data_IF_890207407789
#
_entry.id   IF_890207407789
#
_cell.length_a   1.000
_cell.length_b   1.000
_cell.length_c   1.000
_cell.angle_alpha   90.00
_cell.angle_beta   90.00
_cell.angle_gamma   90.00
#
_symmetry.space_group_name_H-M   'P 1'
#
loop_
_entity.id
_entity.type
_entity.pdbx_description
1 polymer ?
#
# COMPACT_ATOMS: atom_id res chain seq x y z
N UNK A 1 -23.91 11.31 23.71
CA UNK A 1 -23.03 10.05 24.68
C UNK A 1 -22.07 11.10 24.87
N UNK A 2 -22.19 11.69 26.25
CA UNK A 2 -21.33 12.70 26.87
C UNK A 2 -19.83 11.49 27.15
N UNK A 3 -18.68 11.94 26.13
CA UNK A 3 -17.25 10.79 27.11
C UNK A 3 -16.86 12.07 27.96
N UNK A 4 -16.53 10.73 29.15
CA UNK A 4 -16.05 11.25 30.13
C UNK A 4 -14.92 11.50 29.81
N UNK A 5 -14.43 12.60 30.33
CA UNK A 5 -12.87 12.92 30.61
C UNK A 5 -12.41 12.91 31.21
N UNK A 6 -11.62 11.62 31.24
CA UNK A 6 -10.82 11.12 32.41
C UNK A 6 -9.66 12.49 32.60
N UNK A 7 -9.38 12.47 33.79
CA UNK A 7 -8.73 13.77 34.61
C UNK A 7 -7.13 12.88 34.17
N UNK A 8 -5.95 13.13 32.91
CA UNK A 8 -4.83 13.04 32.32
C UNK A 8 -3.65 12.64 33.94
N UNK A 9 -3.87 13.05 34.64
CA UNK A 9 -2.90 13.74 36.13
C UNK A 9 -3.57 12.54 37.13
N UNK A 10 -4.59 12.48 37.08
CA UNK A 10 -5.05 11.31 37.75
C UNK A 10 -4.89 9.68 36.77
N UNK A 11 -4.52 9.38 35.96
CA UNK A 11 -4.59 8.26 34.96
C UNK A 11 -2.57 8.46 35.15
N UNK A 12 -2.10 9.32 35.27
CA UNK A 12 -0.44 9.50 35.27
C UNK A 12 -0.08 8.96 36.33
N UNK A 13 -0.53 9.55 37.82
CA UNK A 13 -0.81 9.16 39.03
C UNK A 13 -0.76 7.23 39.05
N UNK A 14 -1.91 6.96 38.76
CA UNK A 14 -2.40 5.82 38.64
C UNK A 14 -1.28 4.64 38.27
N UNK A 15 -0.87 5.32 36.98
CA UNK A 15 -0.16 4.11 36.08
C UNK A 15 1.85 4.36 36.78
N UNK A 16 2.04 5.22 37.47
CA UNK A 16 3.57 5.51 37.92
C UNK A 16 3.18 4.80 39.86
N UNK A 17 1.86 4.50 39.70
CA UNK A 17 1.86 3.83 41.40
C UNK A 17 1.26 2.25 40.88
N UNK A 18 0.66 1.80 39.91
CA UNK A 18 0.70 0.22 39.77
C UNK A 18 1.45 -0.41 38.53
N UNK A 19 2.41 0.23 38.05
CA UNK A 19 2.90 -0.04 37.34
C UNK A 19 3.93 -1.12 37.29
N UNK A 20 4.65 -1.48 38.39
CA UNK A 20 5.07 -2.89 38.72
C UNK A 20 4.58 -3.98 38.65
N UNK A 21 3.00 -3.96 39.00
CA UNK A 21 2.29 -5.12 39.17
C UNK A 21 2.86 -6.13 38.19
N UNK A 22 2.89 -7.45 38.98
CA UNK A 22 3.44 -8.41 37.61
C UNK A 22 2.35 -9.60 36.91
N UNK A 23 1.07 -8.58 36.62
CA UNK A 23 0.10 -9.81 35.71
C UNK A 23 0.68 -9.12 34.55
N UNK A 24 0.45 -9.81 33.63
CA UNK A 24 0.59 -9.58 32.32
C UNK A 24 -0.67 -8.63 31.71
N UNK A 25 -1.81 -9.25 32.00
CA UNK A 25 -2.79 -8.11 30.82
C UNK A 25 -2.76 -6.76 31.71
N UNK A 26 -2.68 -6.95 33.00
CA UNK A 26 -2.55 -5.35 33.57
C UNK A 26 -1.54 -4.73 33.18
N UNK A 27 -0.35 -5.45 32.59
CA UNK A 27 0.38 -3.94 32.18
C UNK A 27 0.47 -3.63 30.66
N UNK A 28 -0.27 -4.74 30.17
CA UNK A 28 -1.32 -3.81 28.98
C UNK A 28 -2.29 -3.06 28.68
N UNK A 29 -2.62 -3.20 30.27
CA UNK A 29 -3.76 -1.68 30.51
C UNK A 29 -2.91 -0.53 31.22
N UNK A 30 -1.55 -0.77 31.44
CA UNK A 30 -0.92 0.63 31.49
C UNK A 30 -0.19 1.09 30.67
N UNK A 31 0.05 0.11 29.59
CA UNK A 31 0.38 0.58 28.30
C UNK A 31 -0.53 1.02 27.05
N UNK A 32 -1.66 0.95 27.40
CA UNK A 32 -2.80 1.87 26.97
C UNK A 32 -2.88 2.90 27.56
N UNK A 33 -2.97 2.77 28.47
CA UNK A 33 -3.26 4.38 29.75
C UNK A 33 -2.20 5.37 28.70
N UNK A 34 -1.09 4.67 29.25
CA UNK A 34 -0.11 5.79 28.61
C UNK A 34 0.35 5.99 27.30
N UNK A 35 -0.54 5.39 26.21
CA UNK A 35 -1.16 5.23 24.74
C UNK A 35 -2.35 6.49 25.17
N UNK A 36 -2.73 6.91 25.77
CA UNK A 36 -4.32 7.05 26.29
C UNK A 36 -3.84 8.87 26.26
N UNK A 37 -2.61 9.13 27.30
CA UNK A 37 -1.75 9.97 28.22
C UNK A 37 -1.14 10.66 26.86
N UNK A 38 -0.24 10.12 25.70
CA UNK A 38 0.09 10.34 24.46
C UNK A 38 -0.61 11.30 23.66
N UNK A 39 -1.74 10.49 23.37
CA UNK A 39 -2.50 11.07 22.33
C UNK A 39 -3.19 12.41 22.66
N UNK A 40 -3.55 12.61 24.21
CA UNK A 40 -3.92 14.16 25.16
C UNK A 40 -3.63 14.99 26.01
N UNK A 41 -1.88 14.20 26.03
CA UNK A 41 -0.89 15.22 26.80
C UNK A 41 0.45 14.82 26.52
N UNK A 42 1.81 15.47 26.66
CA UNK A 42 3.26 14.86 26.51
C UNK A 42 3.40 14.02 27.68
N UNK A 43 3.72 12.77 26.87
CA UNK A 43 4.59 11.91 27.71
C UNK A 43 5.82 11.93 28.56
N UNK A 44 5.58 12.27 30.02
CA UNK A 44 7.04 12.41 30.58
C UNK A 44 8.05 11.74 30.63
N UNK A 45 9.03 11.96 31.23
CA UNK A 45 9.82 11.08 31.25
C UNK A 45 9.77 9.76 31.91
N UNK A 46 9.23 9.61 33.38
CA UNK A 46 8.70 8.59 33.88
C UNK A 46 7.99 7.70 33.36
N UNK A 47 6.97 8.07 32.62
CA UNK A 47 6.21 7.02 31.74
C UNK A 47 7.22 6.65 30.56
N UNK A 48 8.23 6.74 29.46
CA UNK A 48 8.96 6.67 29.36
C UNK A 48 9.75 5.84 29.97
N UNK A 49 10.07 5.97 31.07
CA UNK A 49 11.02 4.90 31.61
C UNK A 49 9.98 3.62 32.07
N UNK A 50 8.83 3.55 32.48
CA UNK A 50 8.00 2.44 32.81
C UNK A 50 8.26 1.59 31.23
N UNK A 51 7.58 2.24 30.26
CA UNK A 51 7.61 1.77 28.90
C UNK A 51 8.99 0.93 29.04
N UNK A 52 10.06 1.39 29.29
CA UNK A 52 11.42 1.14 28.79
C UNK A 52 12.10 -0.30 29.69
N UNK A 53 11.21 -0.09 30.81
CA UNK A 53 11.58 -1.16 31.72
C UNK A 53 10.44 -2.40 31.09
N UNK A 54 8.79 -2.02 30.73
CA UNK A 54 8.27 -3.23 29.94
C UNK A 54 8.71 -3.84 29.26
N UNK A 55 9.47 -3.06 27.74
CA UNK A 55 10.43 -3.47 26.49
C UNK A 55 11.39 -4.29 26.40
N UNK A 56 11.78 -3.71 27.92
CA UNK A 56 13.56 -4.49 28.06
C UNK A 56 13.45 -5.56 29.00
N UNK A 57 12.83 -5.90 29.59
CA UNK A 57 12.58 -6.64 31.22
C UNK A 57 11.39 -8.02 31.14
N UNK A 58 10.70 -7.13 30.48
CA UNK A 58 9.09 -8.12 30.80
C UNK A 58 9.73 -9.50 30.39
N UNK A 59 9.00 -10.56 31.09
CA UNK A 59 9.02 -11.97 30.27
C UNK A 59 8.12 -12.22 28.80
N UNK A 60 7.23 -11.40 29.12
CA UNK A 60 6.41 -11.42 27.49
C UNK A 60 6.53 -11.13 26.46
N UNK A 61 6.49 -11.50 25.54
CA UNK A 61 6.54 -12.86 25.20
C UNK A 61 7.59 -13.88 26.09
N UNK A 62 7.20 -14.92 25.97
CA UNK A 62 7.84 -16.30 26.79
C UNK A 62 8.73 -16.75 25.31
N UNK A 63 7.46 -17.02 24.45
CA UNK A 63 8.41 -17.54 23.39
C UNK A 63 7.44 -16.94 21.99
N UNK A 64 7.48 -17.62 20.97
CA UNK A 64 7.35 -16.74 19.30
C UNK A 64 5.90 -17.81 18.82
N UNK A 65 4.79 -17.04 19.73
CA UNK A 65 3.63 -17.40 19.69
C UNK A 65 2.94 -17.63 18.29
N UNK A 66 3.30 -17.01 17.22
CA UNK A 66 3.22 -17.05 15.44
C UNK A 66 3.45 -18.22 14.59
N UNK A 67 4.66 -18.62 15.07
CA UNK A 67 5.12 -20.21 15.17
C UNK A 67 4.70 -21.43 15.38
N UNK A 68 3.62 -20.97 16.46
CA UNK A 68 3.37 -22.67 17.30
C UNK A 68 1.88 -22.32 16.65
N UNK A 69 1.33 -23.32 16.32
CA UNK A 69 -0.32 -23.96 15.89
C UNK A 69 -0.99 -23.98 16.77
N UNK A 70 -2.30 -23.09 16.85
CA UNK A 70 -3.16 -22.72 17.62
C UNK A 70 -4.13 -24.14 17.86
N UNK A 71 -3.64 -25.39 17.30
CA UNK A 71 -4.35 -26.34 17.47
C UNK A 71 -5.69 -26.77 16.03
N UNK A 72 -5.57 -25.10 15.23
CA UNK A 72 -6.08 -25.82 13.75
C UNK A 72 -5.39 -26.14 12.56
N UNK A 73 -4.38 -26.06 12.89
CA UNK A 73 -3.15 -26.25 11.47
C UNK A 73 -3.13 -24.81 10.83
N UNK A 74 -3.69 -23.86 11.69
CA UNK A 74 -2.64 -22.37 11.58
C UNK A 74 -2.12 -22.26 12.81
N UNK A 75 -0.88 -20.98 12.62
CA UNK A 75 -0.72 -20.72 13.66
C UNK A 75 -1.39 -19.37 14.44
N UNK A 76 -0.87 -19.32 15.90
CA UNK A 76 -1.36 -17.90 16.76
C UNK A 76 -1.25 -16.87 15.82
N UNK A 77 -2.12 -16.15 15.55
CA UNK A 77 -2.16 -14.70 14.94
C UNK A 77 -1.86 -14.59 13.32
N UNK A 78 -2.27 -15.95 13.05
CA UNK A 78 -2.11 -16.48 11.45
C UNK A 78 -0.96 -16.55 11.17
N UNK A 79 0.54 -16.60 12.11
CA UNK A 79 1.42 -16.52 11.86
C UNK A 79 2.08 -15.45 11.37
N UNK A 80 1.54 -14.09 11.89
CA UNK A 80 2.26 -12.94 11.68
C UNK A 80 2.77 -11.94 13.19
N UNK A 81 4.18 -12.33 13.10
CA UNK A 81 5.29 -11.81 14.19
C UNK A 81 4.96 -10.43 14.32
N UNK A 82 4.57 -9.43 13.66
CA UNK A 82 4.42 -8.10 13.93
C UNK A 82 2.98 -7.96 14.86
N UNK A 83 1.75 -8.48 14.25
CA UNK A 83 -0.05 -9.50 15.26
C UNK A 83 0.58 -9.62 16.62
N UNK A 84 1.49 -10.70 16.43
CA UNK A 84 1.93 -11.67 17.66
C UNK A 84 2.87 -10.38 19.15
N UNK A 85 3.65 -9.46 18.31
CA UNK A 85 4.25 -8.45 19.02
C UNK A 85 3.57 -7.49 19.61
N UNK A 86 2.67 -6.71 18.90
CA UNK A 86 1.12 -6.01 19.71
C UNK A 86 0.75 -6.09 20.41
N UNK A 87 0.78 -8.07 20.99
CA UNK A 87 -0.38 -7.85 21.49
C UNK A 87 0.66 -8.77 22.89
N UNK A 88 1.85 -8.14 22.76
CA UNK A 88 2.69 -8.80 23.94
C UNK A 88 3.16 -7.60 25.15
N UNK A 89 3.51 -7.40 26.15
CA UNK A 89 4.17 -6.37 26.91
C UNK A 89 5.11 -6.12 26.34
N UNK A 90 6.41 -6.89 25.79
CA UNK A 90 7.49 -6.04 25.35
C UNK A 90 7.32 -5.65 24.18
N UNK A 91 6.74 -6.25 22.89
CA UNK A 91 6.38 -5.90 21.44
C UNK A 91 5.74 -4.27 21.68
N UNK A 92 4.56 -4.55 22.58
CA UNK A 92 3.37 -3.75 22.46
C UNK A 92 4.33 -1.78 23.48
N UNK A 93 5.23 -2.33 24.24
CA UNK A 93 5.92 -1.26 24.87
C UNK A 93 6.63 -0.43 24.06
N UNK A 94 7.37 -1.78 23.07
CA UNK A 94 8.45 -0.80 21.73
C UNK A 94 7.65 -0.29 20.84
N UNK A 95 6.62 -0.59 20.15
CA UNK A 95 5.70 -0.11 19.29
C UNK A 95 5.53 1.38 20.15
N UNK A 96 5.38 1.74 21.17
CA UNK A 96 4.86 3.07 21.77
C UNK A 96 6.30 3.74 22.36
N UNK A 97 7.33 3.15 22.65
CA UNK A 97 8.52 3.62 22.71
C UNK A 97 8.40 4.53 21.61
N UNK A 98 8.65 3.89 20.18
CA UNK A 98 8.99 4.51 18.55
C UNK A 98 7.86 5.32 18.25
N UNK A 99 7.16 5.03 18.37
CA UNK A 99 5.67 5.92 18.10
C UNK A 99 5.99 7.09 19.15
N UNK A 100 6.00 7.43 20.19
CA UNK A 100 6.46 8.53 21.13
C UNK A 100 7.38 9.02 20.75
N UNK A 101 8.35 8.42 20.06
CA UNK A 101 9.72 8.86 19.59
C UNK A 101 9.39 9.85 18.08
N UNK A 102 8.38 9.99 17.67
CA UNK A 102 8.25 11.09 16.63
C UNK A 102 8.05 12.24 17.42
N UNK A 103 7.49 12.51 18.70
CA UNK A 103 7.08 14.03 18.84
C UNK A 103 7.72 13.94 20.46
N UNK A 104 8.75 13.18 20.83
CA UNK A 104 9.36 13.25 22.02
C UNK A 104 10.56 14.30 22.30
N UNK A 105 10.31 15.06 23.45
CA UNK A 105 11.35 16.28 23.52
C UNK A 105 12.53 15.50 24.33
N UNK A 106 12.86 13.50 24.58
CA UNK A 106 14.09 13.62 24.89
C UNK A 106 14.03 11.96 23.76
N UNK A 107 14.65 12.61 22.63
CA UNK A 107 15.08 11.82 21.36
C UNK A 107 16.36 10.65 21.43
N UNK A 108 17.19 11.53 22.17
CA UNK A 108 18.27 10.55 22.72
C UNK A 108 17.93 9.34 24.03
N UNK A 109 17.17 9.65 24.53
CA UNK A 109 17.04 8.72 25.86
C UNK A 109 16.15 7.76 24.78
N UNK A 110 15.46 7.77 23.76
CA UNK A 110 14.41 7.01 23.11
C UNK A 110 15.30 6.06 22.36
N UNK A 111 16.44 6.66 21.58
CA UNK A 111 17.77 5.98 20.80
C UNK A 111 18.22 5.11 21.57
N UNK A 112 18.94 5.60 22.62
CA UNK A 112 19.55 4.55 23.67
C UNK A 112 19.12 3.37 24.30
N UNK A 113 17.52 3.37 24.58
CA UNK A 113 16.68 1.90 25.18
C UNK A 113 16.46 1.48 23.59
N UNK A 114 15.84 1.90 22.79
CA UNK A 114 16.13 1.28 21.08
C UNK A 114 16.88 0.73 20.87
N UNK A 115 18.05 1.18 20.90
CA UNK A 115 19.50 0.47 20.44
C UNK A 115 19.59 -0.78 21.47
N UNK A 116 19.35 -0.98 23.02
CA UNK A 116 19.01 -2.44 23.34
C UNK A 116 17.96 -2.70 23.11
N UNK A 117 16.87 -2.68 22.92
CA UNK A 117 15.73 -3.47 22.15
C UNK A 117 16.10 -4.10 20.55
N UNK A 118 16.79 -3.97 19.99
CA UNK A 118 17.37 -4.06 18.41
C UNK A 118 18.27 -5.19 18.62
N UNK A 119 18.41 -5.87 19.96
CA UNK A 119 19.24 -7.19 20.39
C UNK A 119 18.13 -8.35 20.81
N UNK A 120 16.80 -7.22 21.16
CA UNK A 120 15.80 -8.72 21.80
C UNK A 120 15.96 -9.98 20.99
N UNK A 121 15.86 -11.05 21.75
CA UNK A 121 15.97 -12.29 21.05
C UNK A 121 14.29 -12.67 20.34
N UNK A 122 13.49 -12.05 20.68
CA UNK A 122 12.31 -12.27 19.63
C UNK A 122 12.08 -11.44 18.56
N UNK A 123 11.70 -12.27 17.75
CA UNK A 123 11.41 -11.50 16.43
C UNK A 123 10.20 -10.95 16.29
N UNK A 124 9.11 -11.37 16.75
CA UNK A 124 8.27 -10.40 17.34
C UNK A 124 8.34 -8.93 17.48
N UNK A 125 8.98 -8.94 18.65
CA UNK A 125 9.82 -7.56 19.50
C UNK A 125 10.29 -6.81 18.62
N UNK A 126 10.97 -7.56 17.83
CA UNK A 126 11.85 -6.74 16.84
C UNK A 126 11.03 -6.30 15.45
N UNK A 127 10.34 -6.87 15.00
CA UNK A 127 9.03 -6.14 13.79
C UNK A 127 8.78 -5.28 14.41
N UNK A 128 8.16 -5.29 15.97
CA UNK A 128 7.34 -4.04 16.33
C UNK A 128 8.47 -2.96 16.33
N UNK A 129 10.04 -3.06 16.58
CA UNK A 129 10.73 -1.90 16.27
C UNK A 129 10.54 -1.24 15.06
N UNK A 130 11.12 -2.40 14.18
CA UNK A 130 11.52 -1.69 12.53
C UNK A 130 10.20 -1.34 11.92
N UNK A 131 9.14 -1.38 12.03
CA UNK A 131 8.03 -1.21 11.45
C UNK A 131 7.71 0.52 11.92
N UNK A 132 8.01 0.82 12.71
CA UNK A 132 7.46 1.86 13.01
C UNK A 132 9.14 3.24 13.11
N UNK A 133 9.87 2.54 12.82
CA UNK A 133 11.64 2.89 12.83
C UNK A 133 12.02 4.29 11.90
N UNK A 134 11.19 4.81 10.89
CA UNK A 134 11.00 5.49 10.03
C UNK A 134 10.72 6.66 10.80
N UNK A 135 10.23 7.27 11.94
CA UNK A 135 9.70 8.62 12.43
C UNK A 135 10.66 8.58 13.42
N UNK A 136 11.73 7.93 13.20
CA UNK A 136 12.69 8.94 14.49
C UNK A 136 13.88 9.10 13.54
N UNK A 137 13.81 8.84 11.94
CA UNK A 137 14.65 9.60 10.75
C UNK A 137 14.94 10.79 10.88
N UNK A 138 13.56 11.86 11.61
CA UNK A 138 13.44 13.44 11.85
C UNK A 138 14.41 13.91 12.80
N UNK A 139 14.43 12.85 13.71
CA UNK A 139 16.14 13.38 14.75
C UNK A 139 17.02 12.99 14.60
N UNK A 140 17.62 11.70 14.20
CA UNK A 140 18.56 11.88 13.72
C UNK A 140 18.89 10.47 12.47
N UNK A 141 19.14 10.67 11.10
CA UNK A 141 19.06 9.65 10.01
C UNK A 141 20.12 8.81 9.81
N UNK A 142 21.45 8.95 10.27
CA UNK A 142 22.86 7.99 10.79
C UNK A 142 22.11 7.45 12.12
N UNK A 143 21.69 7.85 13.00
CA UNK A 143 21.42 6.80 14.30
C UNK A 143 20.21 5.85 14.12
N UNK A 144 19.32 6.58 12.97
CA UNK A 144 18.31 5.66 12.39
C UNK A 144 18.95 4.53 11.80
N UNK A 145 19.54 5.02 10.53
CA UNK A 145 20.22 3.79 10.02
C UNK A 145 21.04 2.93 10.72
N UNK A 146 22.05 3.37 11.72
CA UNK A 146 22.93 2.23 12.53
C UNK A 146 21.71 1.14 12.83
N UNK A 147 20.80 1.93 13.56
CA UNK A 147 19.69 1.02 14.32
C UNK A 147 18.96 -0.23 13.58
N UNK A 148 18.78 0.44 12.50
CA UNK A 148 18.50 -0.78 11.23
C UNK A 148 19.16 -1.56 10.98
N UNK A 149 19.88 -1.43 10.32
CA UNK A 149 21.24 -2.00 10.15
C UNK A 149 21.90 -3.39 11.09
N UNK A 150 21.92 -2.74 12.32
CA UNK A 150 21.51 -3.80 13.62
C UNK A 150 20.20 -4.66 13.67
N UNK A 151 19.17 -4.23 14.02
CA UNK A 151 17.90 -4.96 13.67
C UNK A 151 18.04 -5.86 12.70
N UNK A 152 18.40 -5.95 11.32
CA UNK A 152 18.58 -6.21 10.68
C UNK A 152 19.56 -7.39 10.12
N UNK A 153 20.56 -7.64 11.00
CA UNK A 153 22.14 -8.12 11.49
C UNK A 153 22.15 -9.35 10.45
N UNK A 154 20.97 -10.03 11.45
CA UNK A 154 20.67 -11.74 11.31
C UNK A 154 19.57 -12.00 9.58
N UNK A 155 19.41 -11.00 9.26
CA UNK A 155 18.56 -10.92 8.07
C UNK A 155 17.16 -11.88 8.18
N UNK A 156 16.73 -11.73 9.36
CA UNK A 156 15.69 -12.84 9.19
C UNK A 156 14.43 -12.23 8.26
N UNK A 157 13.75 -13.16 7.85
CA UNK A 157 12.84 -12.66 6.93
C UNK A 157 11.93 -11.75 7.26
N UNK A 158 10.86 -11.97 8.09
CA UNK A 158 10.12 -10.61 9.03
C UNK A 158 10.42 -9.91 9.05
N UNK A 159 11.44 -9.35 9.68
CA UNK A 159 12.21 -8.75 10.07
C UNK A 159 12.46 -7.65 8.53
N UNK A 160 13.13 -8.39 8.15
CA UNK A 160 13.23 -7.29 6.48
C UNK A 160 12.18 -7.03 6.02
N UNK A 161 10.89 -7.85 6.18
CA UNK A 161 9.31 -7.57 5.40
C UNK A 161 9.33 -6.36 6.17
N UNK A 162 9.12 -6.57 7.53
CA UNK A 162 8.52 -5.12 8.19
C UNK A 162 9.62 -3.76 8.05
N UNK A 163 10.34 -4.02 7.93
CA UNK A 163 11.81 -3.18 7.48
C UNK A 163 11.43 -2.57 6.09
N UNK A 164 11.04 -2.74 5.24
CA UNK A 164 10.86 -2.43 4.31
C UNK A 164 10.65 -0.84 3.65
N UNK A 165 9.37 -0.74 4.63
CA UNK A 165 9.18 0.94 4.64
C UNK A 165 10.28 1.83 5.11
N UNK A 166 10.74 1.42 6.47
CA UNK A 166 11.89 2.12 6.50
C UNK A 166 13.31 2.53 6.05
N UNK A 167 13.36 1.46 5.38
CA UNK A 167 14.18 1.30 4.27
C UNK A 167 14.28 2.32 3.08
N UNK A 168 12.81 2.37 2.47
CA UNK A 168 12.55 3.51 1.72
C UNK A 168 13.09 4.66 1.87
N UNK A 169 12.79 5.04 3.19
CA UNK A 169 12.94 6.41 3.75
C UNK A 169 14.42 6.41 3.65
N UNK A 170 15.16 5.36 4.47
CA UNK A 170 16.71 5.47 5.01
C UNK A 170 17.61 5.69 3.50
N UNK A 171 17.22 5.03 2.70
CA UNK A 171 18.23 5.29 0.95
C UNK A 171 18.13 5.95 0.56
N UNK A 172 19.50 6.70 0.26
CA UNK A 172 19.77 7.88 -0.23
C UNK A 172 20.96 7.57 -1.23
N UNK A 173 21.23 8.25 -2.45
CA UNK A 173 22.08 8.10 -3.19
C UNK A 173 23.63 7.62 -2.86
N UNK A 174 23.76 8.33 -1.94
CA UNK A 174 25.64 7.85 -0.88
C UNK A 174 25.61 6.15 -0.08
N UNK A 175 24.41 5.97 0.09
CA UNK A 175 24.08 4.96 1.33
C UNK A 175 23.75 3.44 0.46
N UNK A 176 22.85 3.60 -0.94
CA UNK A 176 22.42 2.90 -1.72
C UNK A 176 23.28 1.49 -2.03
N UNK A 177 24.31 1.71 -1.57
CA UNK A 177 25.47 0.31 -2.33
C UNK A 177 25.03 -0.44 -0.96
N UNK A 178 25.04 0.34 0.57
CA UNK A 178 25.53 -0.66 1.54
C UNK A 178 23.81 -1.14 1.53
N UNK A 179 22.73 -1.22 0.95
CA UNK A 179 21.32 -1.97 1.17
C UNK A 179 20.91 -2.93 -0.52
N UNK A 180 22.05 -2.81 -0.94
CA UNK A 180 21.95 -3.82 -1.82
C UNK A 180 21.21 -5.16 -1.67
N UNK A 181 22.35 -5.73 -0.35
CA UNK A 181 21.95 -7.15 0.04
C UNK A 181 20.73 -7.17 0.45
N UNK A 182 20.66 -6.14 1.62
CA UNK A 182 19.05 -6.19 1.99
C UNK A 182 17.70 -6.24 0.82
N UNK A 183 18.01 -5.66 -0.03
CA UNK A 183 17.31 -5.59 -1.27
C UNK A 183 17.51 -6.60 -2.14
N UNK A 184 18.06 -7.21 -2.29
CA UNK A 184 18.29 -8.52 -2.97
C UNK A 184 17.82 -9.58 -2.27
N UNK A 185 18.30 -9.86 -0.68
CA UNK A 185 17.30 -10.51 0.16
C UNK A 185 15.77 -10.36 -0.05
N UNK A 186 15.48 -9.21 0.16
CA UNK A 186 13.98 -9.17 -0.06
C UNK A 186 13.26 -9.67 -0.87
N UNK A 187 13.80 -9.65 -2.44
CA UNK A 187 13.49 -10.42 -3.73
C UNK A 187 13.21 -11.86 -3.29
N UNK A 188 14.24 -12.66 -2.78
CA UNK A 188 14.25 -13.97 -2.37
C UNK A 188 13.11 -14.23 -1.77
N UNK A 189 13.12 -13.30 -0.79
CA UNK A 189 11.88 -13.66 0.66
C UNK A 189 10.18 -14.10 0.29
N UNK A 190 9.87 -13.58 -1.11
CA UNK A 190 8.57 -13.66 -1.49
C UNK A 190 8.08 -14.86 -2.17
N UNK A 191 9.07 -15.82 -2.57
CA UNK A 191 8.24 -17.24 -3.02
C UNK A 191 7.79 -17.71 -1.89
N UNK A 192 8.20 -17.60 -0.88
CA UNK A 192 7.71 -18.64 0.19
C UNK A 192 6.87 -17.76 1.26
N UNK A 193 6.30 -16.48 1.19
CA UNK A 193 5.17 -16.20 1.83
C UNK A 193 4.02 -15.48 1.62
N UNK A 194 2.96 -15.92 2.06
CA UNK A 194 1.56 -16.04 0.83
C UNK A 194 0.83 -14.65 1.82
N UNK A 195 1.51 -13.88 2.21
CA UNK A 195 1.27 -12.97 2.71
C UNK A 195 1.52 -11.36 2.00
N UNK A 196 0.86 -10.53 1.68
CA UNK A 196 0.56 -9.22 1.22
C UNK A 196 1.83 -8.76 0.59
N UNK A 197 2.04 -8.28 -0.43
CA UNK A 197 3.00 -6.99 -0.67
C UNK A 197 4.02 -7.10 -0.84
N UNK A 198 4.65 -7.73 0.23
CA UNK A 198 6.27 -7.57 0.42
C UNK A 198 6.72 -7.41 -1.58
N UNK A 199 5.97 -8.33 -2.44
CA UNK A 199 6.92 -8.19 -3.93
C UNK A 199 6.05 -6.71 -4.24
N UNK A 200 4.78 -6.19 -4.28
CA UNK A 200 4.36 -4.88 -4.12
C UNK A 200 5.64 -3.97 -3.70
N UNK A 201 5.29 -3.58 -2.73
CA UNK A 201 6.33 -2.74 -1.92
C UNK A 201 7.63 -3.01 -3.06
N UNK A 202 8.06 -3.97 -2.98
CA UNK A 202 9.75 -4.06 -3.62
C UNK A 202 9.89 -3.65 -4.66
N UNK A 203 8.69 -3.61 -5.61
CA UNK A 203 8.49 -3.42 -7.07
C UNK A 203 8.30 -1.75 -6.96
N UNK A 204 7.68 -1.63 -6.45
CA UNK A 204 7.81 0.41 -6.05
C UNK A 204 9.13 0.87 -5.78
N UNK A 205 10.06 0.39 -4.05
CA UNK A 205 11.06 0.97 -4.16
C UNK A 205 12.07 0.96 -5.37
N UNK A 206 11.93 -0.48 -5.80
CA UNK A 206 13.28 -0.78 -7.20
C UNK A 206 13.07 0.88 -8.09
N UNK A 207 11.87 0.61 -8.78
CA UNK A 207 11.39 1.66 -9.52
C UNK A 207 11.77 3.05 -9.23
N UNK A 208 11.87 3.70 -7.82
CA UNK A 208 11.69 4.62 -7.10
C UNK A 208 13.01 4.87 -7.13
N UNK A 209 13.88 4.06 -7.27
CA UNK A 209 15.30 4.22 -7.46
C UNK A 209 16.17 3.97 -8.84
N UNK A 210 15.23 3.66 -9.57
CA UNK A 210 15.63 3.69 -11.05
C UNK A 210 15.26 4.83 -11.69
N UNK A 211 14.23 5.48 -11.19
CA UNK A 211 13.62 7.03 -11.85
C UNK A 211 14.78 7.91 -10.83
N UNK A 212 14.71 7.92 -9.74
CA UNK A 212 16.22 8.37 -9.27
C UNK A 212 17.23 8.74 -10.14
N UNK A 213 17.68 7.45 -10.53
CA UNK A 213 19.12 6.98 -10.93
C UNK A 213 19.91 6.70 -10.18
N UNK A 214 20.04 5.74 -9.11
CA UNK A 214 20.30 5.29 -8.62
C UNK A 214 21.44 4.00 -8.94
N UNK A 215 22.30 4.36 -8.40
CA UNK A 215 23.42 3.40 -8.99
C UNK A 215 23.02 1.93 -9.32
N UNK A 216 23.63 1.41 -9.90
CA UNK A 216 22.92 -0.49 -10.33
C UNK A 216 20.99 -0.70 -10.44
N UNK A 217 20.59 0.63 -10.10
CA UNK A 217 18.94 0.19 -10.01
C UNK A 217 18.15 0.25 -11.42
N UNK A 218 18.33 0.38 -12.40
CA UNK A 218 18.30 -0.69 -13.51
C UNK A 218 18.50 -2.17 -13.29
N UNK A 219 19.57 -2.48 -13.10
CA UNK A 219 20.25 -3.66 -13.04
C UNK A 219 18.85 -4.75 -11.84
N UNK A 220 18.83 -4.21 -10.57
CA UNK A 220 18.30 -4.96 -9.43
C UNK A 220 16.50 -4.56 -10.23
N UNK A 221 16.27 -3.72 -10.67
CA UNK A 221 14.72 -3.45 -11.29
C UNK A 221 14.50 -4.94 -11.69
N UNK A 222 15.60 -4.69 -13.13
CA UNK A 222 15.69 -6.15 -14.22
C UNK A 222 15.72 -7.59 -13.32
N UNK A 223 16.49 -7.41 -12.30
CA UNK A 223 17.15 -8.91 -11.56
C UNK A 223 15.06 -9.38 -10.83
N UNK A 224 14.72 -7.87 -10.11
CA UNK A 224 13.37 -7.98 -9.63
C UNK A 224 12.36 -8.32 -10.63
N UNK A 225 12.23 -8.10 -11.89
CA UNK A 225 11.22 -8.38 -12.78
C UNK A 225 11.37 -9.91 -13.04
N UNK A 226 12.39 -10.45 -13.15
CA UNK A 226 12.58 -11.54 -13.33
C UNK A 226 12.39 -12.92 -12.19
N UNK A 227 12.53 -12.47 -10.69
CA UNK A 227 12.33 -12.92 -9.65
C UNK A 227 10.73 -13.29 -9.13
N UNK A 228 9.45 -11.83 -9.54
CA UNK A 228 8.90 -11.97 -9.10
C UNK A 228 7.81 -11.64 -9.82
N UNK A 229 6.63 -12.06 -10.17
CA UNK A 229 5.51 -11.42 -10.46
C UNK A 229 4.59 -10.21 -9.81
N UNK A 230 4.84 -10.38 -8.65
CA UNK A 230 4.30 -8.93 -7.60
C UNK A 230 5.42 -7.93 -7.28
N UNK A 231 6.50 -8.15 -7.89
CA UNK A 231 7.27 -7.01 -8.12
C UNK A 231 6.93 -6.41 -9.28
N UNK A 232 6.12 -6.77 -10.26
CA UNK A 232 6.07 -6.16 -11.63
C UNK A 232 4.81 -5.45 -10.97
N UNK A 233 3.92 -5.77 -10.59
CA UNK A 233 2.59 -5.45 -10.20
C UNK A 233 3.12 -3.49 -9.07
N UNK A 234 4.02 -4.45 -8.19
CA UNK A 234 4.22 -2.86 -7.66
C UNK A 234 4.83 -2.07 -8.72
N UNK A 235 5.59 -2.46 -9.47
CA UNK A 235 6.44 -1.40 -10.38
C UNK A 235 5.48 -1.03 -11.03
N UNK A 236 4.47 -1.43 -11.80
CA UNK A 236 3.06 -0.88 -12.75
C UNK A 236 2.84 0.05 -11.95
N UNK A 237 2.47 -0.19 -10.50
CA UNK A 237 1.34 0.50 -9.61
C UNK A 237 2.10 2.02 -9.33
N UNK A 238 3.53 1.99 -8.87
CA UNK A 238 4.29 2.85 -9.06
C UNK A 238 4.66 3.83 -10.09
N UNK A 239 4.76 3.45 -11.54
CA UNK A 239 4.85 3.78 -12.19
C UNK A 239 3.63 5.19 -13.05
N UNK A 240 2.23 3.94 -13.00
CA UNK A 240 0.92 4.76 -13.11
C UNK A 240 1.10 5.95 -12.27
N UNK A 241 1.67 6.51 -11.17
CA UNK A 241 1.49 7.43 -10.10
C UNK A 241 2.36 8.78 -10.85
N UNK A 242 3.53 7.94 -11.85
CA UNK A 242 4.09 8.95 -12.14
C UNK A 242 4.13 9.14 -13.40
N UNK A 243 2.90 9.44 -14.08
CA UNK A 243 2.88 9.29 -15.53
C UNK A 243 2.73 11.20 -15.96
N UNK A 244 2.18 11.72 -14.98
CA UNK A 244 2.12 12.82 -14.96
C UNK A 244 3.14 13.60 -14.20
N UNK A 245 4.39 13.36 -13.75
CA UNK A 245 5.26 14.33 -13.25
C UNK A 245 5.61 15.50 -14.01
N UNK A 246 5.89 16.40 -13.09
CA UNK A 246 6.70 17.45 -13.44
C UNK A 246 7.60 17.31 -14.33
N UNK A 247 8.86 16.41 -13.79
CA UNK A 247 10.28 15.80 -14.66
C UNK A 247 9.44 14.67 -16.22
N UNK A 248 9.89 15.61 -16.92
CA UNK A 248 9.95 14.36 -18.32
C UNK A 248 11.02 13.44 -18.44
N UNK A 249 11.71 13.31 -17.73
CA UNK A 249 12.71 12.00 -17.53
C UNK A 249 11.42 11.18 -16.71
N UNK A 250 11.12 11.49 -15.59
CA UNK A 250 10.39 10.50 -15.16
C UNK A 250 9.28 10.19 -15.67
N UNK A 251 8.59 10.78 -16.66
CA UNK A 251 7.58 10.22 -16.90
C UNK A 251 8.32 9.65 -18.00
N UNK A 252 9.14 9.67 -18.40
CA UNK A 252 9.62 8.40 -20.14
C UNK A 252 9.86 7.12 -19.42
N UNK A 253 10.73 7.59 -18.00
CA UNK A 253 11.00 6.07 -17.45
C UNK A 253 9.73 5.07 -16.92
N UNK A 254 8.73 6.16 -16.58
CA UNK A 254 7.34 5.29 -15.89
C UNK A 254 6.15 5.19 -16.82
N UNK A 255 6.90 5.84 -17.98
CA UNK A 255 5.42 5.18 -20.04
C UNK A 255 6.24 3.70 -20.10
N UNK A 256 7.74 4.05 -20.07
CA UNK A 256 8.66 2.61 -20.42
C UNK A 256 8.02 1.37 -19.82
N UNK A 257 8.01 1.50 -18.34
CA UNK A 257 7.64 0.73 -17.97
C UNK A 257 6.63 0.20 -17.10
N UNK A 258 5.20 1.34 -17.25
CA UNK A 258 3.63 0.99 -17.39
C UNK A 258 3.31 0.11 -18.70
N UNK A 259 3.78 0.63 -19.67
CA UNK A 259 3.97 0.24 -21.37
C UNK A 259 4.15 -1.49 -21.19
N UNK A 260 5.73 -1.69 -20.93
CA UNK A 260 6.11 -3.31 -20.87
C UNK A 260 5.67 -3.95 -20.76
N UNK A 261 4.75 -4.34 -19.74
CA UNK A 261 4.08 -5.43 -19.21
C UNK A 261 2.57 -5.25 -19.96
N UNK A 262 2.29 -4.31 -21.09
CA UNK A 262 0.89 -4.30 -21.21
C UNK A 262 0.18 -5.75 -22.03
N UNK A 263 0.95 -6.48 -22.27
CA UNK A 263 0.78 -7.95 -23.06
C UNK A 263 1.68 -8.84 -22.37
N UNK A 264 1.68 -9.02 -21.41
CA UNK A 264 2.06 -10.28 -20.59
C UNK A 264 0.83 -11.31 -20.11
N UNK A 265 -0.05 -10.31 -20.09
CA UNK A 265 -1.49 -11.24 -20.12
C UNK A 265 -2.03 -11.97 -18.70
N UNK A 266 -1.66 -11.72 -17.45
CA UNK A 266 -1.91 -12.83 -16.24
C UNK A 266 -2.94 -11.79 -15.78
N UNK A 267 -3.64 -13.07 -15.12
CA UNK A 267 -4.97 -11.87 -14.61
C UNK A 267 -4.23 -11.22 -13.43
N UNK A 268 -3.48 -11.17 -12.61
CA UNK A 268 -2.92 -10.38 -11.72
C UNK A 268 -2.63 -9.16 -12.82
N UNK A 269 -1.63 -9.40 -13.61
CA UNK A 269 -1.82 -7.96 -14.07
C UNK A 269 -2.26 -7.26 -14.92
N UNK A 270 -3.54 -7.62 -15.24
CA UNK A 270 -4.24 -7.60 -15.84
C UNK A 270 -5.41 -6.63 -15.03
N UNK A 271 -5.40 -6.67 -13.69
CA UNK A 271 -6.34 -6.48 -12.51
C UNK A 271 -5.71 -5.19 -12.26
N UNK A 272 -3.92 -5.34 -11.90
CA UNK A 272 -3.27 -4.38 -11.40
C UNK A 272 -3.54 -3.05 -12.35
N UNK A 273 -3.33 -3.24 -13.68
CA UNK A 273 -3.48 -2.07 -14.73
C UNK A 273 -4.90 -1.47 -14.64
N UNK A 274 -5.69 -2.38 -14.23
CA UNK A 274 -7.46 -1.46 -14.14
C UNK A 274 -7.35 -0.76 -12.72
N UNK A 275 -6.22 -1.46 -11.93
CA UNK A 275 -6.30 -0.55 -10.29
C UNK A 275 -5.80 -0.05 -10.82
N UNK A 276 -4.66 0.48 -11.44
CA UNK A 276 -4.33 1.95 -11.87
C UNK A 276 -4.89 3.06 -12.15
N UNK A 277 -6.15 2.94 -12.68
CA UNK A 277 -7.34 4.00 -13.22
C UNK A 277 -7.30 4.85 -11.44
N UNK A 278 -7.20 4.46 -10.26
CA UNK A 278 -7.69 5.28 -9.10
C UNK A 278 -6.33 6.06 -9.20
N UNK A 279 -5.42 6.01 -9.64
CA UNK A 279 -4.31 6.74 -9.22
C UNK A 279 -4.05 7.93 -10.59
N UNK A 280 -5.91 7.55 -11.38
CA UNK A 280 -5.20 9.01 -12.29
C UNK A 280 -6.22 10.11 -12.08
N UNK A 281 -6.10 11.42 -12.09
CA UNK A 281 -6.63 12.76 -11.86
C UNK A 281 -7.48 12.80 -13.15
N UNK A 282 -8.87 13.27 -13.58
CA UNK A 282 -9.81 13.46 -14.16
C UNK A 282 -9.13 14.70 -15.08
N UNK A 283 -8.64 15.90 -14.62
CA UNK A 283 -7.80 16.87 -15.05
C UNK A 283 -6.36 16.42 -15.67
N UNK A 284 -5.98 15.09 -15.87
CA UNK A 284 -4.65 14.82 -16.21
C UNK A 284 -5.08 14.44 -17.38
N UNK A 285 -5.95 13.49 -17.40
CA UNK A 285 -6.53 12.76 -18.65
C UNK A 285 -6.03 12.86 -20.05
N UNK A 286 -5.93 14.56 -20.47
CA UNK A 286 -5.77 14.58 -22.09
C UNK A 286 -3.87 14.42 -21.58
N UNK A 287 -3.24 14.62 -20.63
CA UNK A 287 -1.60 13.88 -20.53
C UNK A 287 -1.66 12.63 -20.87
N UNK A 288 -2.41 11.24 -20.14
CA UNK A 288 -2.28 10.37 -20.41
C UNK A 288 -3.28 9.35 -21.37
N UNK A 289 -4.22 10.36 -22.03
CA UNK A 289 -4.85 10.04 -22.47
C UNK A 289 -4.72 8.51 -24.32
N UNK A 290 -2.79 8.72 -24.61
CA UNK A 290 -2.21 8.06 -25.50
C UNK A 290 -2.05 6.55 -25.08
N UNK A 291 -1.52 6.57 -23.62
CA UNK A 291 -1.35 5.42 -23.01
C UNK A 291 -2.76 4.82 -22.67
N UNK A 292 -3.68 5.35 -22.19
CA UNK A 292 -5.02 4.86 -22.23
C UNK A 292 -5.76 3.97 -22.96
N UNK A 293 -5.71 4.73 -24.41
CA UNK A 293 -5.84 4.18 -25.72
C UNK A 293 -4.99 2.81 -26.37
N UNK A 294 -4.15 2.77 -25.52
CA UNK A 294 -3.08 1.51 -25.57
C UNK A 294 -3.52 0.71 -24.92
N UNK A 295 -3.92 0.86 -23.33
CA UNK A 295 -4.61 0.07 -22.89
C UNK A 295 -5.82 -0.66 -23.45
N UNK A 296 -6.73 0.40 -23.18
CA UNK A 296 -8.22 -0.02 -24.30
C UNK A 296 -8.23 -0.81 -25.15
N UNK A 297 -6.93 -1.18 -26.40
CA UNK A 297 -6.65 -1.72 -27.12
C UNK A 297 -6.37 -3.65 -26.97
N UNK A 298 -6.16 -3.46 -25.64
CA UNK A 298 -5.53 -5.01 -24.66
C UNK A 298 -6.49 -5.59 -24.67
N UNK A 299 -6.28 -6.75 -24.87
CA UNK A 299 -6.97 -8.37 -24.28
C UNK A 299 -7.79 -8.02 -22.59
N UNK A 300 -6.82 -7.46 -21.95
CA UNK A 300 -7.35 -7.17 -20.56
C UNK A 300 -8.54 -6.07 -20.18
N UNK A 301 -9.22 -5.75 -20.99
CA UNK A 301 -9.87 -4.90 -20.85
C UNK A 301 -11.89 -5.74 -20.96
N UNK A 302 -11.39 -6.80 -21.72
CA UNK A 302 -12.67 -7.50 -21.24
C UNK A 302 -12.96 -8.66 -20.37
N UNK A 303 -12.14 -8.39 -18.99
CA UNK A 303 -11.93 -8.97 -17.83
C UNK A 303 -11.76 -8.00 -16.45
N UNK A 304 -11.00 -7.42 -16.11
CA UNK A 304 -10.63 -6.34 -15.21
C UNK A 304 -11.28 -4.68 -16.17
N UNK A 305 -11.81 -4.27 -15.80
CA UNK A 305 -12.30 -2.50 -16.79
C UNK A 305 -13.47 -1.93 -15.61
N UNK A 306 -13.44 -2.54 -14.46
CA UNK A 306 -14.44 -1.98 -13.17
C UNK A 306 -13.77 -0.12 -13.31
N UNK A 307 -12.90 -0.35 -12.69
CA UNK A 307 -12.00 1.03 -12.30
C UNK A 307 -11.91 1.88 -13.32
N UNK A 308 -11.56 1.02 -14.87
CA UNK A 308 -11.50 1.80 -16.13
C UNK A 308 -12.75 2.42 -16.50
N UNK A 309 -13.90 1.88 -16.21
CA UNK A 309 -15.32 2.33 -16.55
C UNK A 309 -15.53 3.88 -15.55
N UNK A 310 -15.26 3.24 -14.75
CA UNK A 310 -15.55 4.65 -12.80
C UNK A 310 -14.75 5.75 -13.43
N UNK A 311 -13.68 5.76 -14.15
CA UNK A 311 -12.59 6.58 -14.58
C UNK A 311 -13.05 7.21 -15.94
N UNK A 312 -13.39 6.48 -17.24
CA UNK A 312 -14.56 7.17 -17.99
C UNK A 312 -15.69 7.71 -17.47
N UNK A 313 -16.53 6.88 -16.38
CA UNK A 313 -17.64 7.93 -16.16
C UNK A 313 -17.44 9.34 -15.34
N UNK A 314 -16.14 9.50 -15.05
CA UNK A 314 -15.67 10.68 -14.50
C UNK A 314 -15.51 12.22 -15.18
N UNK A 315 -14.93 11.41 -16.46
CA UNK A 315 -14.14 11.87 -17.91
C UNK A 315 -15.14 12.46 -18.72
N UNK A 316 -16.19 11.55 -18.77
CA UNK A 316 -17.13 11.77 -20.34
C UNK A 316 -17.81 13.34 -20.67
N UNK A 317 -18.07 13.95 -19.16
CA UNK A 317 -18.70 15.30 -19.61
C UNK A 317 -17.58 16.18 -19.90
N UNK A 318 -16.23 15.94 -19.83
CA UNK A 318 -15.10 16.66 -20.52
C UNK A 318 -14.80 15.99 -21.26
N UNK A 319 -14.42 15.50 -22.21
CA UNK A 319 -13.78 14.87 -23.31
C UNK A 319 -14.70 13.67 -24.12
N UNK A 320 -15.92 13.77 -24.03
CA UNK A 320 -16.93 12.56 -24.56
C UNK A 320 -16.37 12.27 -26.05
N UNK A 321 -15.84 12.75 -27.06
CA UNK A 321 -15.57 12.20 -28.18
C UNK A 321 -14.17 11.34 -27.75
N UNK A 322 -13.27 11.06 -27.24
CA UNK A 322 -12.45 10.52 -26.30
C UNK A 322 -12.87 9.30 -26.05
N UNK A 323 -13.73 9.53 -24.74
CA UNK A 323 -14.49 8.49 -24.12
C UNK A 323 -15.03 7.28 -25.24
N UNK A 324 -15.97 7.78 -26.43
CA UNK A 324 -15.85 7.29 -27.37
C UNK A 324 -14.97 6.42 -27.84
N UNK A 325 -14.11 6.91 -28.63
CA UNK A 325 -12.86 6.47 -29.33
C UNK A 325 -12.62 5.00 -28.28
N UNK A 326 -12.50 5.22 -26.87
CA UNK A 326 -11.52 4.54 -26.12
C UNK A 326 -12.74 3.27 -25.76
N UNK A 327 -13.98 3.16 -26.20
CA UNK A 327 -15.32 2.21 -25.72
C UNK A 327 -15.36 1.60 -27.38
N UNK A 328 -14.89 2.23 -28.78
CA UNK A 328 -15.20 1.58 -29.45
C UNK A 328 -14.05 0.09 -29.71
N UNK A 329 -12.62 0.80 -29.03
CA UNK A 329 -12.21 -0.73 -28.91
C UNK A 329 -12.55 -1.86 -27.79
N UNK A 330 -13.43 -1.54 -27.11
CA UNK A 330 -14.12 -2.59 -26.64
C UNK A 330 -15.27 -3.34 -27.22
N UNK A 331 -15.83 -2.62 -28.25
CA UNK A 331 -17.09 -3.49 -29.09
C UNK A 331 -16.44 -4.42 -30.00
N UNK A 332 -15.13 -4.54 -30.26
CA UNK A 332 -14.35 -5.38 -30.79
C UNK A 332 -14.05 -6.75 -30.15
N UNK A 333 -14.60 -7.14 -28.68
CA UNK A 333 -14.04 -7.60 -28.02
C UNK A 333 -15.21 -9.45 -27.98
N UNK A 334 -15.12 -10.84 -27.88
CA UNK A 334 -16.10 -11.44 -27.63
C UNK A 334 -16.94 -11.66 -26.04
N UNK A 335 -17.67 -12.01 -26.40
CA UNK A 335 -18.76 -11.84 -24.93
C UNK A 335 -17.86 -11.72 -23.66
N UNK A 336 -18.45 -10.64 -22.64
CA UNK A 336 -17.70 -10.71 -21.72
C UNK A 336 -18.06 -11.74 -20.67
N UNK A 337 -17.52 -12.04 -19.72
CA UNK A 337 -17.94 -13.37 -19.05
C UNK A 337 -19.06 -12.25 -17.60
N UNK A 338 -19.99 -13.24 -17.41
CA UNK A 338 -21.47 -12.77 -17.29
C UNK A 338 -21.41 -12.31 -15.65
N UNK A 339 -20.12 -11.87 -14.94
CA UNK A 339 -20.15 -11.58 -13.49
C UNK A 339 -19.86 -9.93 -13.46
N UNK A 340 -20.54 -9.08 -14.60
CA UNK A 340 -19.95 -7.81 -14.52
C UNK A 340 -21.50 -6.66 -14.93
N UNK A 341 -22.66 -7.71 -14.27
CA UNK A 341 -23.67 -6.96 -14.59
C UNK A 341 -24.27 -5.56 -13.70
N UNK A 342 -23.20 -5.02 -12.59
CA UNK A 342 -23.30 -3.65 -12.29
C UNK A 342 -22.53 -3.00 -13.17
N UNK A 343 -22.00 -3.35 -14.02
CA UNK A 343 -20.39 -2.43 -15.22
C UNK A 343 -21.37 -2.00 -16.36
N UNK A 344 -22.37 -2.96 -16.74
CA UNK A 344 -23.17 -2.73 -17.61
C UNK A 344 -23.76 -1.41 -17.98
N UNK A 345 -24.28 -1.22 -16.65
CA UNK A 345 -25.80 0.10 -16.53
C UNK A 345 -24.34 1.23 -16.25
N UNK A 346 -23.09 0.98 -16.38
CA UNK A 346 -22.24 2.17 -16.04
C UNK A 346 -21.68 2.59 -17.95
N UNK A 347 -21.27 1.56 -18.34
CA UNK A 347 -21.35 1.44 -19.81
C UNK A 347 -21.73 2.43 -20.96
N UNK A 348 -23.64 1.87 -20.62
CA UNK A 348 -24.71 2.33 -21.01
C UNK A 348 -25.19 3.94 -20.46
N UNK A 349 -24.35 4.21 -19.61
CA UNK A 349 -24.88 5.52 -18.97
C UNK A 349 -23.46 6.33 -19.67
N UNK A 350 -22.36 5.58 -19.65
CA UNK A 350 -20.93 6.61 -20.28
C UNK A 350 -21.31 6.57 -22.02
N UNK A 351 -21.46 5.65 -22.61
CA UNK A 351 -22.25 6.04 -23.65
C UNK A 351 -23.48 7.21 -24.18
N UNK A 352 -24.83 7.47 -23.38
CA UNK A 352 -26.01 7.87 -23.50
C UNK A 352 -25.18 9.63 -22.93
N UNK A 353 -24.72 9.41 -21.63
CA UNK A 353 -23.64 11.20 -21.68
C UNK A 353 -22.87 11.31 -23.01
N UNK A 354 -22.09 10.81 -22.99
CA UNK A 354 -21.27 10.89 -24.05
C UNK A 354 -21.74 11.28 -25.55
N UNK A 355 -22.81 10.49 -25.70
CA UNK A 355 -23.70 11.06 -27.17
C UNK A 355 -24.30 12.33 -26.99
N UNK A 356 -25.17 12.81 -26.04
CA UNK A 356 -25.77 13.85 -25.87
C UNK A 356 -24.73 15.04 -25.64
N UNK A 357 -23.21 15.35 -25.61
CA UNK A 357 -22.37 15.96 -25.21
C UNK A 357 -21.56 16.06 -26.60
N UNK A 358 -21.53 14.87 -27.77
CA UNK A 358 -20.56 15.64 -28.64
C UNK A 358 -21.60 15.76 -29.92
N UNK A 359 -20.77 16.61 -30.39
CA UNK A 359 -21.59 18.03 -31.56
C UNK A 359 -20.86 17.23 -32.69
N UNK A 360 -20.18 16.60 -33.32
CA UNK A 360 -19.53 15.60 -34.11
C UNK A 360 -20.64 14.25 -34.63
N UNK A 361 -21.17 14.81 -35.58
CA UNK A 361 -22.02 13.47 -36.17
C UNK A 361 -21.04 11.88 -36.66
N UNK A 362 -20.01 12.00 -36.61
CA UNK A 362 -19.38 11.40 -36.91
C UNK A 362 -18.83 10.29 -34.98
N UNK A 363 -18.66 11.06 -34.73
CA UNK A 363 -18.52 10.56 -33.45
C UNK A 363 -20.42 9.87 -32.45
N UNK A 364 -21.37 11.02 -33.06
CA UNK A 364 -22.51 9.97 -32.21
C UNK A 364 -23.14 8.51 -33.28
N UNK A 365 -22.54 8.48 -34.29
CA UNK A 365 -22.65 7.40 -34.67
C UNK A 365 -21.94 6.41 -34.29
N UNK A 366 -20.49 6.52 -34.19
CA UNK A 366 -19.82 5.40 -33.68
C UNK A 366 -20.36 5.53 -32.18
N UNK A 367 -20.83 6.35 -31.06
CA UNK A 367 -21.56 5.72 -29.64
C UNK A 367 -22.91 5.01 -30.31
N UNK A 368 -23.82 5.33 -31.18
CA UNK A 368 -25.13 4.62 -31.60
C UNK A 368 -24.69 2.87 -31.88
N UNK A 369 -23.62 2.86 -33.09
CA UNK A 369 -22.48 1.61 -33.25
C UNK A 369 -22.61 0.72 -32.02
N UNK A 370 -21.71 1.58 -31.07
CA UNK A 370 -21.52 0.93 -29.91
C UNK A 370 -21.94 0.37 -29.11
N UNK A 371 -23.54 0.93 -28.75
CA UNK A 371 -24.72 0.89 -28.61
C UNK A 371 -25.63 -0.30 -29.10
N UNK A 372 -25.68 -0.10 -30.24
CA UNK A 372 -26.71 -1.62 -30.69
C UNK A 372 -25.50 -2.60 -30.41
N UNK A 373 -24.18 -2.88 -30.75
CA UNK A 373 -23.76 -3.82 -30.84
C UNK A 373 -23.73 -4.33 -29.31
N UNK A 374 -23.73 -3.63 -28.44
CA UNK A 374 -24.06 -3.86 -26.56
C UNK A 374 -25.01 -4.79 -26.44
N UNK A 375 -26.10 -4.06 -27.00
CA UNK A 375 -28.06 -4.44 -27.05
C UNK A 375 -28.40 -5.95 -28.16
N UNK A 376 -27.05 -6.09 -29.18
CA UNK A 376 -27.68 -7.41 -29.96
C UNK A 376 -26.70 -8.42 -28.97
N UNK A 377 -26.37 -8.46 -28.19
CA UNK A 377 -25.12 -9.50 -27.32
C UNK A 377 -26.63 -9.71 -26.20
N UNK A 378 -27.37 -9.02 -26.09
CA UNK A 378 -28.72 -9.68 -24.86
C UNK A 378 -28.77 -9.23 -23.79
N UNK A 379 -27.89 -9.18 -23.01
CA UNK A 379 -27.22 -9.09 -21.72
C UNK A 379 -27.37 -8.08 -20.69
N UNK A 380 -27.38 -6.75 -21.81
CA UNK A 380 -27.70 -5.22 -21.58
C UNK A 380 -28.93 -5.04 -21.72
N UNK A 381 -30.08 -5.58 -22.16
CA UNK A 381 -31.15 -5.16 -22.82
C UNK A 381 -32.19 -4.51 -21.73
N UNK A 382 -32.04 -5.15 -20.83
CA UNK A 382 -32.99 -4.70 -19.53
C UNK A 382 -32.74 -3.50 -18.81
N UNK A 383 -31.18 -3.34 -18.54
CA UNK A 383 -30.48 -2.07 -17.89
C UNK A 383 -30.55 -0.56 -19.13
N UNK A 384 -30.27 -1.15 -20.21
CA UNK A 384 -30.72 0.37 -21.09
C UNK A 384 -31.54 0.79 -21.60
N UNK A 385 -32.93 -0.57 -21.22
CA UNK A 385 -34.22 0.24 -21.59
C UNK A 385 -34.38 1.38 -20.17
N UNK A 386 -33.98 0.84 -19.19
CA UNK A 386 -34.48 1.49 -17.74
C UNK A 386 -33.82 2.98 -17.56
N UNK A 387 -32.60 2.86 -18.02
CA UNK A 387 -31.64 4.55 -17.98
C UNK A 387 -32.53 4.99 -19.46
N UNK A 388 -32.78 4.59 -20.52
CA UNK A 388 -33.35 5.65 -20.83
C UNK A 388 -34.52 5.83 -20.83
N UNK A 389 -35.98 4.70 -20.20
CA UNK A 389 -37.04 5.56 -19.50
C UNK A 389 -36.96 6.41 -18.04
N UNK A 390 -35.69 6.34 -17.73
CA UNK A 390 -35.43 7.30 -16.68
C UNK A 390 -34.69 8.85 -16.70
N UNK A 391 -34.18 8.73 -18.57
CA UNK A 391 -34.10 9.93 -19.11
C UNK A 391 -35.03 10.57 -19.50
N UNK A 392 -36.24 10.23 -20.05
CA UNK A 392 -37.42 10.58 -20.35
C UNK A 392 -38.58 11.25 -19.64
N UNK A 393 -38.18 10.78 -18.35
CA UNK A 393 -39.01 11.59 -17.00
C UNK A 393 -38.47 12.75 -16.53
N UNK A 394 -37.34 13.45 -16.43
CA UNK A 394 -36.32 14.10 -16.40
C UNK A 394 -37.16 15.48 -17.77
#
# INVERSE_FOLDING_TARGET
MVKAKYDIEQIKQLVKTYWRYKNTEFRKCIIRAIEYIDKEDNVDLDLIEILADYALNDPDPKEELWEIDAGSGTPYYGGDPLTCGINTVRGSATERLVIHGYETQYPEKIFKILNKISEDKSIAVRCCLIKFLQGMIKWDRSKTYNLFMKITSDKHPQVIKYGLECLYYLITKNNFKSFIPHLERAMILEENLDYHSVGKYMGQILLLFYLRNYPRSKELLEKGFKTSEEIKLGAIDFASRHLVNPDPKIINKSKKIYMRFLNEGTDKINQQYDCCFNNFKVEDFNKIYALILEYSKTKMIKKYCETFFEFLAKVVNLEPDKCINLMQNYKNFEKPDIRYNALQGKLVQILIEAYNRVIDDTYKEMAMNIFDAILQEGVYKGEAIKILAEQDRG
#
